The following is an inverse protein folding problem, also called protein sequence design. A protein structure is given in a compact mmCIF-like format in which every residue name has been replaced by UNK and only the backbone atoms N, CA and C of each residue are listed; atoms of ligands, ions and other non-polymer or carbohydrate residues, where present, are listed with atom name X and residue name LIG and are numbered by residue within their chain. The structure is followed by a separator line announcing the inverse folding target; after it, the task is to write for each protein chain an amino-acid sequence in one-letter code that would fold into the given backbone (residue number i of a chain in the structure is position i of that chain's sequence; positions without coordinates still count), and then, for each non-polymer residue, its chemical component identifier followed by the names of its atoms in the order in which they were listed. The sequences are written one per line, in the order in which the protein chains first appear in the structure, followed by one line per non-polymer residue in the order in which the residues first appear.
data_IF_367803621246
#
_entry.id   IF_367803621246
#
_cell.length_a   1.000
_cell.length_b   1.000
_cell.length_c   1.000
_cell.angle_alpha   90.00
_cell.angle_beta   90.00
_cell.angle_gamma   90.00
#
_symmetry.space_group_name_H-M   'P 1'
#
loop_
_entity.id
_entity.type
_entity.pdbx_description
1 polymer ?
#
# COMPACT_ATOMS: atom_id res chain seq x y z
N UNK A 1 -23.18 42.70 17.88
CA UNK A 1 -23.58 41.50 18.92
C UNK A 1 -23.35 40.49 18.83
N UNK A 2 -22.36 39.94 19.64
CA UNK A 2 -21.75 37.84 19.22
C UNK A 2 -22.85 37.40 19.64
N UNK A 3 -23.08 36.18 18.86
CA UNK A 3 -24.06 34.92 19.10
C UNK A 3 -23.70 34.30 20.33
N UNK A 4 -24.45 34.21 21.00
CA UNK A 4 -24.36 33.09 21.80
C UNK A 4 -23.85 31.37 21.57
N UNK A 5 -22.99 31.11 21.69
CA UNK A 5 -23.02 29.64 21.26
C UNK A 5 -23.11 28.92 22.40
N UNK A 6 -23.95 28.12 22.62
CA UNK A 6 -24.19 26.89 23.70
C UNK A 6 -23.26 26.08 23.84
N UNK A 7 -22.85 25.60 24.94
CA UNK A 7 -21.93 24.53 24.75
C UNK A 7 -22.34 23.27 24.12
N UNK A 8 -21.85 22.61 23.43
CA UNK A 8 -22.35 21.18 23.04
C UNK A 8 -21.73 20.29 24.32
N UNK A 9 -22.89 19.23 24.66
CA UNK A 9 -22.39 18.72 26.19
C UNK A 9 -22.05 17.31 24.79
N UNK A 10 -20.36 16.84 25.51
CA UNK A 10 -20.15 15.57 24.74
C UNK A 10 -20.15 14.82 25.89
N UNK A 11 -20.77 13.63 26.36
CA UNK A 11 -20.89 12.24 26.95
C UNK A 11 -19.75 11.57 26.79
N UNK A 12 -19.20 11.31 27.81
CA UNK A 12 -18.15 10.70 28.31
C UNK A 12 -17.80 10.02 30.10
N UNK A 13 -18.03 8.97 30.51
CA UNK A 13 -17.98 8.16 31.21
C UNK A 13 -16.61 8.67 32.12
N UNK A 14 -16.49 9.22 33.12
CA UNK A 14 -15.23 9.05 33.90
C UNK A 14 -14.52 10.26 33.81
N UNK A 15 -14.25 10.96 32.97
CA UNK A 15 -13.31 12.13 33.20
C UNK A 15 -14.28 13.55 34.04
N UNK A 16 -13.66 14.07 35.34
CA UNK A 16 -14.26 15.36 35.30
C UNK A 16 -14.08 16.57 33.94
N UNK A 17 -15.47 17.08 33.43
CA UNK A 17 -15.23 18.14 32.41
C UNK A 17 -15.78 19.17 33.27
N UNK A 18 -14.35 19.56 32.90
CA UNK A 18 -13.89 21.23 33.34
C UNK A 18 -14.20 21.89 31.91
N UNK A 19 -15.55 23.19 32.02
CA UNK A 19 -16.41 23.34 30.88
C UNK A 19 -14.99 24.79 30.80
N UNK A 20 -13.81 24.53 29.66
CA UNK A 20 -13.40 25.55 29.17
C UNK A 20 -13.86 26.11 27.93
N UNK A 21 -14.43 27.26 28.50
CA UNK A 21 -14.94 28.71 27.56
C UNK A 21 -13.20 28.73 26.16
N UNK A 22 -13.88 28.26 24.81
CA UNK A 22 -13.13 28.73 24.01
C UNK A 22 -13.47 30.33 22.84
N UNK A 23 -12.70 30.82 23.34
CA UNK A 23 -12.51 32.11 22.64
C UNK A 23 -11.51 31.54 21.06
N UNK A 24 -12.09 32.56 20.04
CA UNK A 24 -11.43 32.39 18.76
C UNK A 24 -9.84 32.82 19.27
N UNK A 25 -8.83 32.47 19.12
CA UNK A 25 -7.45 33.64 19.85
C UNK A 25 -6.95 33.49 17.79
N UNK A 26 -6.29 34.84 18.20
CA UNK A 26 -5.31 34.73 16.78
C UNK A 26 -3.80 34.56 17.18
N UNK A 27 -2.90 34.30 16.15
CA UNK A 27 -1.81 34.40 16.26
C UNK A 27 -0.80 34.86 17.25
N UNK A 28 -1.47 36.41 17.46
CA UNK A 28 -0.72 37.27 18.23
C UNK A 28 -1.09 37.09 19.59
N UNK A 29 -2.05 36.90 19.80
CA UNK A 29 -2.43 36.05 21.45
C UNK A 29 -1.84 35.34 21.99
N UNK A 30 -1.85 33.63 20.74
CA UNK A 30 -1.04 32.83 21.41
C UNK A 30 0.38 32.85 21.55
N UNK A 31 1.11 33.78 20.47
CA UNK A 31 2.40 34.26 20.74
C UNK A 31 2.69 34.67 21.65
N UNK A 32 1.70 35.67 22.67
CA UNK A 32 1.39 36.28 23.63
C UNK A 32 1.72 35.27 25.02
N UNK A 33 0.85 34.91 24.46
CA UNK A 33 0.82 33.76 26.23
C UNK A 33 1.67 33.13 26.17
N UNK A 34 2.69 32.10 25.08
CA UNK A 34 3.99 31.45 24.83
C UNK A 34 4.60 32.30 25.55
N UNK A 35 5.12 33.66 25.13
CA UNK A 35 6.20 34.48 25.96
C UNK A 35 5.88 34.59 27.87
N UNK A 36 4.37 34.93 27.92
CA UNK A 36 4.60 35.07 28.83
C UNK A 36 4.69 33.38 29.67
N UNK A 37 4.23 32.44 29.02
CA UNK A 37 4.47 30.75 29.70
C UNK A 37 6.58 30.73 29.63
N UNK A 38 7.12 31.04 28.86
CA UNK A 38 8.06 30.59 28.96
C UNK A 38 9.26 31.77 29.51
N UNK A 39 8.44 32.91 29.92
CA UNK A 39 9.34 34.42 30.01
C UNK A 39 10.80 34.75 28.83
N UNK A 40 10.21 34.88 27.84
CA UNK A 40 10.72 34.47 26.81
C UNK A 40 10.58 36.75 26.13
N UNK A 41 11.90 37.13 25.52
CA UNK A 41 12.13 38.38 24.76
C UNK A 41 10.85 38.24 23.59
N UNK A 42 9.89 38.77 22.80
CA UNK A 42 10.44 38.55 21.59
C UNK A 42 10.78 38.34 20.12
N UNK A 43 12.03 38.80 20.35
CA UNK A 43 13.40 38.57 19.79
C UNK A 43 13.62 36.95 19.71
N UNK A 44 13.42 36.46 21.20
CA UNK A 44 13.58 35.05 21.32
C UNK A 44 12.58 34.05 20.59
N UNK A 45 11.53 34.63 21.02
CA UNK A 45 10.04 34.00 20.65
C UNK A 45 10.06 33.89 18.94
N UNK A 46 10.74 34.78 18.27
CA UNK A 46 10.34 34.84 16.56
C UNK A 46 11.51 33.88 16.69
N UNK A 47 12.81 34.18 16.76
CA UNK A 47 13.93 33.14 17.10
C UNK A 47 13.38 31.75 16.46
N UNK A 48 12.96 31.13 17.92
CA UNK A 48 12.38 29.82 18.28
C UNK A 48 11.35 29.86 16.96
N UNK A 49 10.22 30.57 16.62
CA UNK A 49 9.56 30.42 16.00
C UNK A 49 9.73 30.37 13.94
N UNK A 50 10.98 30.71 13.87
CA UNK A 50 11.74 30.88 12.50
C UNK A 50 12.64 29.29 12.81
N UNK A 51 13.17 28.75 13.49
CA UNK A 51 14.11 27.69 13.41
C UNK A 51 13.04 26.67 13.24
N UNK A 52 11.59 26.97 14.26
CA UNK A 52 10.95 25.78 13.69
C UNK A 52 10.30 25.66 12.45
N UNK A 53 9.98 26.76 11.64
CA UNK A 53 9.50 27.16 10.33
C UNK A 53 10.57 26.00 9.68
N UNK A 54 11.47 26.31 9.91
CA UNK A 54 13.27 26.20 9.11
C UNK A 54 13.23 24.60 8.95
N UNK A 55 12.86 24.39 10.39
CA UNK A 55 12.87 22.70 10.13
C UNK A 55 12.01 22.08 9.90
N UNK A 56 10.75 22.82 9.98
CA UNK A 56 9.43 22.33 8.86
C UNK A 56 9.68 22.24 7.75
N UNK A 57 10.43 23.29 6.89
CA UNK A 57 10.95 23.45 5.43
C UNK A 57 12.10 22.31 5.18
N UNK A 58 12.43 22.37 5.93
CA UNK A 58 13.73 21.32 6.02
C UNK A 58 12.97 20.09 5.83
N UNK A 59 12.39 19.39 7.17
CA UNK A 59 11.84 17.65 6.70
C UNK A 59 10.30 18.36 5.92
N UNK A 60 10.28 18.99 5.09
CA UNK A 60 9.03 18.92 4.19
C UNK A 60 10.23 18.60 2.86
N UNK A 61 11.00 19.13 2.72
CA UNK A 61 12.26 19.01 1.32
C UNK A 61 12.19 17.90 1.29
N UNK A 62 12.83 17.05 2.60
CA UNK A 62 13.20 15.81 2.64
C UNK A 62 12.09 14.87 1.82
N UNK A 63 11.16 14.96 2.73
CA UNK A 63 10.22 14.39 2.28
C UNK A 63 9.77 14.64 0.45
N UNK A 64 9.85 15.59 -0.10
CA UNK A 64 9.64 15.56 -1.61
C UNK A 64 10.50 15.37 -2.19
N UNK A 65 11.45 15.37 -2.11
CA UNK A 65 12.68 14.84 -2.91
C UNK A 65 12.78 13.45 -2.61
N UNK A 66 12.14 12.40 -2.02
CA UNK A 66 12.06 11.25 -1.84
C UNK A 66 10.65 11.02 -2.38
N UNK A 67 9.69 11.92 -2.35
CA UNK A 67 8.53 11.46 -3.17
C UNK A 67 8.95 11.53 -4.75
N UNK A 68 9.72 12.23 -4.98
CA UNK A 68 9.90 12.38 -6.31
C UNK A 68 10.29 11.21 -7.32
N UNK A 69 10.60 10.45 -6.79
CA UNK A 69 11.06 9.18 -7.78
C UNK A 69 9.44 8.20 -7.27
N UNK A 70 9.01 8.44 -6.33
CA UNK A 70 7.47 7.91 -6.41
C UNK A 70 6.42 7.61 -7.27
N UNK A 71 5.90 6.51 -8.51
CA UNK A 71 5.13 6.90 -9.61
C UNK A 71 5.25 7.65 -10.83
N UNK A 72 6.62 7.94 -10.64
CA UNK A 72 7.62 8.41 -12.08
C UNK A 72 7.68 7.50 -12.86
N UNK A 73 7.32 5.46 -12.81
CA UNK A 73 7.76 4.92 -13.87
C UNK A 73 7.45 5.14 -15.05
N UNK A 74 7.75 4.71 -16.20
CA UNK A 74 6.99 5.05 -17.50
C UNK A 74 6.09 4.04 -17.71
N UNK A 75 4.92 4.73 -17.99
CA UNK A 75 3.88 3.91 -18.73
C UNK A 75 3.85 3.35 -20.22
N UNK A 76 3.99 2.07 -19.98
CA UNK A 76 3.98 1.51 -21.17
C UNK A 76 2.49 1.87 -22.37
N UNK A 77 2.53 1.62 -23.57
CA UNK A 77 1.21 1.98 -24.36
C UNK A 77 0.24 1.18 -24.06
N UNK A 78 0.22 -0.26 -23.66
CA UNK A 78 -0.36 -1.52 -23.22
C UNK A 78 -1.18 -1.43 -22.07
N UNK A 79 -0.45 -0.50 -21.12
CA UNK A 79 -0.79 0.28 -20.04
C UNK A 79 -1.99 1.18 -20.16
N UNK A 80 -1.74 2.38 -20.77
CA UNK A 80 -2.20 3.00 -21.39
C UNK A 80 -3.60 2.98 -22.07
N UNK A 81 -3.83 1.86 -22.85
CA UNK A 81 -5.12 1.22 -23.87
C UNK A 81 -5.61 0.42 -22.94
N UNK A 82 -5.73 0.01 -21.83
CA UNK A 82 -6.03 -0.92 -20.84
C UNK A 82 -7.52 -0.57 -20.73
N UNK A 83 -8.17 -1.34 -20.59
CA UNK A 83 -10.06 -1.60 -20.41
C UNK A 83 -10.31 -1.56 -18.71
N UNK A 84 -11.08 -0.25 -18.24
CA UNK A 84 -11.07 -0.54 -16.63
C UNK A 84 -12.29 -1.51 -16.27
N UNK A 85 -13.06 -2.40 -17.11
CA UNK A 85 -13.67 -3.65 -17.40
C UNK A 85 -12.80 -4.82 -16.64
N UNK A 86 -11.55 -5.05 -17.36
CA UNK A 86 -10.43 -5.94 -16.85
C UNK A 86 -10.04 -5.26 -16.09
N UNK A 87 -10.35 -5.26 -15.23
CA UNK A 87 -9.34 -4.71 -13.73
C UNK A 87 -8.94 -5.83 -13.45
N UNK A 88 -9.59 -7.00 -13.16
CA UNK A 88 -8.72 -7.96 -12.67
C UNK A 88 -7.55 -8.64 -13.19
N UNK A 89 -7.37 -8.45 -14.57
CA UNK A 89 -5.93 -8.55 -15.69
C UNK A 89 -5.10 -7.48 -15.10
N UNK A 90 -5.47 -6.26 -14.72
CA UNK A 90 -4.63 -5.14 -14.19
C UNK A 90 -3.41 -5.06 -14.05
N UNK A 91 -2.38 -5.14 -13.98
CA UNK A 91 -1.23 -4.45 -12.77
C UNK A 91 -1.37 -3.69 -12.51
N UNK A 92 -1.87 -3.73 -10.99
CA UNK A 92 -2.09 -2.11 -9.99
C UNK A 92 -0.88 -1.54 -9.59
N UNK A 93 0.32 -2.31 -9.49
CA UNK A 93 1.09 -1.53 -9.13
C UNK A 93 2.14 -0.78 -10.69
N UNK A 94 2.02 -1.42 -11.70
CA UNK A 94 2.87 -0.43 -12.73
C UNK A 94 1.43 0.19 -13.22
N UNK A 95 0.32 0.26 -13.06
CA UNK A 95 -0.91 1.20 -13.08
C UNK A 95 -0.14 2.71 -12.34
N UNK A 96 0.14 2.61 -11.11
CA UNK A 96 0.20 3.77 -9.72
C UNK A 96 1.79 3.80 -10.39
N UNK A 97 2.60 3.48 -11.14
CA UNK A 97 4.35 2.97 -11.32
C UNK A 97 4.91 3.36 -10.00
N UNK A 98 4.67 1.60 -9.99
CA UNK A 98 5.40 1.27 -8.39
C UNK A 98 5.73 -0.15 -8.81
N UNK A 99 5.94 -0.92 -9.85
CA UNK A 99 6.41 -1.92 -10.91
C UNK A 99 7.59 -2.11 -10.02
N UNK A 100 8.46 -1.32 -9.44
CA UNK A 100 10.12 -1.53 -8.98
C UNK A 100 9.67 -1.74 -7.17
N UNK A 101 8.64 -1.62 -6.54
CA UNK A 101 8.41 -1.74 -5.51
C UNK A 101 7.59 -3.07 -5.15
N UNK A 102 6.73 -2.96 -6.34
CA UNK A 102 5.19 -3.85 -5.64
C UNK A 102 4.73 -4.20 -4.18
N UNK A 103 4.53 -5.54 -4.01
CA UNK A 103 3.99 -5.74 -2.46
C UNK A 103 5.15 -4.93 -1.76
N UNK A 104 6.41 -4.19 -1.83
CA UNK A 104 7.11 -3.59 -0.49
C UNK A 104 6.70 -1.88 -0.57
N UNK A 105 5.98 -1.51 -1.74
CA UNK A 105 5.02 -0.59 -1.05
C UNK A 105 4.51 -0.22 -0.17
N UNK A 106 4.79 1.02 0.66
CA UNK A 106 3.81 1.29 1.76
C UNK A 106 2.71 2.13 1.29
N UNK A 107 1.86 2.39 2.24
CA UNK A 107 0.39 2.75 2.00
C UNK A 107 0.73 4.19 1.59
N UNK A 108 1.79 4.67 2.38
CA UNK A 108 1.85 6.20 1.78
C UNK A 108 2.42 6.47 0.23
N UNK A 109 3.51 5.86 -0.06
CA UNK A 109 3.88 5.55 -1.60
C UNK A 109 2.53 5.32 -2.55
N UNK A 110 1.48 4.23 -1.68
CA UNK A 110 0.79 3.94 -3.23
C UNK A 110 -0.27 5.53 -3.52
N UNK A 111 -0.52 6.50 -1.88
CA UNK A 111 -1.20 7.78 -2.09
C UNK A 111 -0.48 8.75 -2.68
N UNK A 112 0.97 8.58 -2.54
CA UNK A 112 1.82 9.65 -3.24
C UNK A 112 1.64 9.38 -4.85
N UNK A 113 1.86 7.92 -5.06
CA UNK A 113 1.82 7.19 -6.62
C UNK A 113 0.38 7.81 -7.17
N UNK A 114 -1.06 7.66 -6.72
CA UNK A 114 -2.04 7.62 -6.84
C UNK A 114 -2.51 9.63 -7.06
N UNK A 115 -2.01 10.02 -6.75
CA UNK A 115 -2.31 11.74 -6.20
C UNK A 115 -1.38 11.94 -7.85
N UNK A 116 -0.27 11.71 -8.02
CA UNK A 116 0.22 11.85 -8.75
C UNK A 116 -0.08 11.78 -10.07
N UNK A 117 -0.56 10.55 -10.44
CA UNK A 117 -1.12 9.91 -11.80
C UNK A 117 -2.49 10.64 -11.95
N UNK A 118 -3.36 10.57 -11.07
CA UNK A 118 -4.58 11.99 -11.12
C UNK A 118 -4.20 13.23 -11.60
N UNK A 119 -3.22 13.54 -11.07
CA UNK A 119 -2.77 15.34 -11.52
C UNK A 119 -2.10 15.27 -12.66
N UNK A 120 -1.56 13.81 -13.27
CA UNK A 120 -1.12 13.56 -15.07
C UNK A 120 -2.13 13.67 -15.36
N UNK A 121 -3.08 12.63 -15.61
CA UNK A 121 -4.39 12.07 -15.79
C UNK A 121 -5.58 12.65 -15.58
N UNK A 122 -5.85 13.93 -15.39
CA UNK A 122 -6.83 14.08 -14.99
C UNK A 122 -7.77 14.66 -16.10
N UNK A 123 -8.84 14.66 -17.00
CA UNK A 123 -9.85 14.91 -17.42
C UNK A 123 -9.70 15.93 -17.99
N UNK A 124 -9.89 17.09 -16.94
CA UNK A 124 -10.06 18.09 -17.08
C UNK A 124 -8.72 19.12 -17.91
N UNK A 125 -7.15 18.61 -17.91
CA UNK A 125 -6.34 19.03 -18.24
C UNK A 125 -6.25 18.78 -19.37
N UNK A 126 -6.77 17.96 -20.11
CA UNK A 126 -6.78 17.19 -21.78
C UNK A 126 -7.73 17.61 -22.69
N UNK A 127 -8.70 18.29 -22.37
CA UNK A 127 -10.08 18.81 -23.30
C UNK A 127 -9.42 19.45 -24.20
N UNK A 128 -7.65 19.15 -24.80
CA UNK A 128 -7.44 19.66 -25.93
C UNK A 128 -6.59 18.77 -27.08
N UNK A 129 -6.29 17.83 -26.55
CA UNK A 129 -5.70 16.13 -27.18
C UNK A 129 -6.56 15.34 -27.03
N UNK A 130 -6.87 15.20 -28.09
CA UNK A 130 -7.42 13.46 -28.60
C UNK A 130 -8.56 12.87 -27.80
N UNK A 131 -9.58 13.27 -27.27
CA UNK A 131 -10.43 12.39 -26.03
C UNK A 131 -11.06 11.11 -26.31
N UNK A 132 -10.14 10.00 -25.70
CA UNK A 132 -11.48 8.92 -25.32
C UNK A 132 -10.39 7.98 -24.91
N UNK A 133 -9.18 7.88 -24.87
CA UNK A 133 -8.35 6.51 -23.91
C UNK A 133 -7.83 7.22 -22.74
N UNK A 134 -8.30 8.76 -22.58
CA UNK A 134 -7.46 9.15 -21.11
C UNK A 134 -8.32 8.20 -20.32
N UNK A 135 -9.60 8.83 -20.06
CA UNK A 135 -11.01 8.54 -19.58
C UNK A 135 -10.57 7.19 -18.92
N UNK A 136 -10.45 6.23 -19.66
CA UNK A 136 -10.26 4.61 -19.40
C UNK A 136 -9.43 4.45 -18.41
N UNK A 137 -7.97 4.92 -18.85
CA UNK A 137 -6.90 4.98 -17.67
C UNK A 137 -7.16 5.76 -16.77
N UNK A 138 -7.36 6.77 -16.37
CA UNK A 138 -7.63 7.59 -15.19
C UNK A 138 -8.92 6.60 -14.16
N UNK A 139 -10.03 6.11 -14.79
CA UNK A 139 -10.63 4.70 -14.28
C UNK A 139 -9.58 3.62 -13.84
N UNK A 140 -9.11 3.23 -14.91
CA UNK A 140 -7.58 2.50 -13.80
C UNK A 140 -7.28 2.74 -13.27
N UNK A 141 -6.58 4.11 -13.06
CA UNK A 141 -6.09 4.97 -11.71
C UNK A 141 -6.95 4.43 -10.84
N UNK A 142 -8.38 5.14 -10.99
CA UNK A 142 -8.76 4.85 -9.72
C UNK A 142 -8.97 3.12 -9.02
N UNK A 143 -9.60 2.49 -9.58
CA UNK A 143 -9.70 1.70 -9.45
C UNK A 143 -8.51 0.45 -9.19
N UNK A 144 -6.89 0.87 -9.77
CA UNK A 144 -5.94 0.58 -8.80
C UNK A 144 -5.58 0.51 -7.48
N UNK A 145 -5.90 2.31 -7.19
CA UNK A 145 -5.70 2.56 -5.96
C UNK A 145 -6.90 2.30 -5.03
N UNK A 146 -8.42 1.82 -5.13
CA UNK A 146 -9.27 1.02 -4.50
C UNK A 146 -8.72 -0.13 -3.95
N UNK A 147 -8.14 -1.01 -5.08
CA UNK A 147 -7.47 -2.06 -4.24
C UNK A 147 -6.43 -2.35 -3.77
N UNK A 148 -5.03 -0.95 -3.88
CA UNK A 148 -4.03 -1.57 -3.20
C UNK A 148 -4.30 -0.56 -1.89
N UNK A 149 -5.54 0.57 -2.11
CA UNK A 149 -5.73 0.88 -0.43
C UNK A 149 -6.23 0.61 0.52
N UNK A 150 -6.81 -0.59 -0.12
CA UNK A 150 -7.65 -1.68 1.46
C UNK A 150 -6.77 -3.03 1.13
N UNK A 151 -6.17 -2.98 2.84
CA UNK A 151 -5.37 -3.97 3.09
C UNK A 151 -6.17 -5.33 2.88
N UNK A 152 -6.88 -5.83 2.37
CA UNK A 152 -7.62 -7.01 2.08
C UNK A 152 -7.32 -7.53 0.93
N UNK A 153 -8.05 -6.41 0.04
CA UNK A 153 -8.05 -6.53 -1.58
C UNK A 153 -6.40 -6.79 -2.07
N UNK A 154 -5.39 -5.40 -1.19
CA UNK A 154 -4.20 -5.51 -1.37
C UNK A 154 -3.63 -7.17 -1.43
N UNK A 155 -3.84 -7.49 0.12
CA UNK A 155 -3.43 -8.73 0.19
C UNK A 155 -4.12 -9.87 -0.79
N UNK A 156 -4.97 -10.16 -1.45
CA UNK A 156 -5.85 -10.85 -2.18
C UNK A 156 -4.62 -10.86 -3.51
N UNK A 157 -4.55 -9.55 -4.35
CA UNK A 157 -3.74 -9.04 -5.08
C UNK A 157 -2.48 -9.82 -4.91
N UNK A 158 -1.71 -9.45 -3.98
CA UNK A 158 -0.40 -9.77 -3.73
C UNK A 158 -0.21 -11.09 -3.38
N UNK A 159 -1.02 -11.96 -3.40
CA UNK A 159 -1.40 -13.33 -3.28
C UNK A 159 -1.16 -14.61 -4.93
N UNK A 160 -1.36 -13.49 -6.04
CA UNK A 160 -1.38 -13.38 -7.42
C UNK A 160 -1.00 -12.65 -8.07
N UNK A 161 0.09 -11.95 -7.54
CA UNK A 161 0.78 -11.05 -8.12
C UNK A 161 1.31 -11.59 -9.21
N UNK A 162 1.37 -11.51 -10.38
CA UNK A 162 2.10 -12.42 -11.79
C UNK A 162 3.53 -11.61 -12.20
N UNK A 163 3.58 -9.98 -11.87
CA UNK A 163 4.63 -8.74 -11.92
C UNK A 163 5.46 -8.90 -10.56
N UNK A 164 6.04 -10.44 -9.93
CA UNK A 164 6.77 -10.71 -9.57
C UNK A 164 7.03 -11.53 -10.54
N UNK A 165 8.58 -11.61 -11.10
CA UNK A 165 9.11 -12.67 -11.44
C UNK A 165 9.27 -14.23 -11.16
N UNK A 166 8.32 -14.46 -11.47
CA UNK A 166 8.33 -16.09 -11.49
C UNK A 166 9.34 -16.96 -11.91
N UNK A 167 9.77 -16.80 -13.07
CA UNK A 167 9.91 -16.99 -14.22
C UNK A 167 11.40 -17.54 -13.73
N UNK A 168 12.21 -17.17 -12.93
CA UNK A 168 13.83 -17.45 -12.38
C UNK A 168 14.04 -18.63 -11.73
N UNK A 169 12.91 -19.55 -11.64
CA UNK A 169 13.18 -21.15 -10.63
C UNK A 169 14.24 -21.97 -10.88
N UNK A 170 15.41 -22.31 -10.38
CA UNK A 170 15.80 -23.07 -11.40
C UNK A 170 15.90 -24.43 -11.35
N UNK A 171 15.78 -24.95 -12.60
CA UNK A 171 15.72 -26.06 -12.90
C UNK A 171 16.33 -27.61 -12.44
N UNK A 172 17.26 -27.61 -11.30
CA UNK A 172 17.79 -28.06 -10.26
C UNK A 172 18.86 -29.19 -11.61
N UNK A 173 19.01 -28.46 -12.61
CA UNK A 173 20.01 -29.36 -13.26
C UNK A 173 21.61 -28.38 -13.19
N UNK A 174 21.34 -27.31 -12.26
CA UNK A 174 22.50 -26.33 -11.94
C UNK A 174 24.21 -26.79 -11.26
N UNK A 175 24.96 -26.18 -11.59
CA UNK A 175 25.81 -26.74 -10.81
C UNK A 175 25.61 -26.54 -8.85
N UNK A 176 25.98 -27.08 -8.79
CA UNK A 176 25.53 -27.02 -6.53
C UNK A 176 26.44 -26.00 -6.34
N UNK A 177 27.46 -26.00 -6.58
CA UNK A 177 28.03 -24.46 -6.58
C UNK A 177 27.62 -23.12 -6.33
N UNK A 178 26.48 -23.26 -7.12
CA UNK A 178 25.98 -21.60 -7.63
C UNK A 178 24.60 -22.22 -6.51
N UNK A 179 24.18 -23.14 -5.99
CA UNK A 179 22.95 -23.78 -5.59
C UNK A 179 22.19 -22.46 -4.43
N UNK A 180 23.51 -21.96 -3.84
CA UNK A 180 22.63 -20.83 -2.71
C UNK A 180 22.44 -19.45 -3.24
N UNK A 181 23.10 -19.02 -4.54
CA UNK A 181 22.92 -18.05 -5.07
C UNK A 181 21.80 -18.27 -6.02
N UNK A 182 21.42 -19.01 -6.45
CA UNK A 182 20.24 -19.30 -7.52
C UNK A 182 19.10 -20.12 -6.89
N UNK A 183 18.97 -20.38 -5.44
CA UNK A 183 17.93 -20.72 -4.70
C UNK A 183 17.51 -19.85 -3.64
N UNK A 184 18.82 -19.16 -2.96
CA UNK A 184 18.43 -17.50 -1.85
C UNK A 184 17.57 -16.89 -2.56
N UNK A 185 17.62 -16.27 -3.10
CA UNK A 185 16.22 -15.13 -3.97
C UNK A 185 15.02 -16.10 -3.86
N UNK A 186 14.55 -16.96 -4.28
CA UNK A 186 13.86 -18.11 -4.66
C UNK A 186 12.81 -17.70 -3.54
N UNK A 187 13.80 -19.06 -2.39
CA UNK A 187 13.19 -18.94 -0.87
C UNK A 187 13.26 -17.66 -0.33
N UNK A 188 13.59 -16.35 -0.61
CA UNK A 188 13.15 -15.41 -0.21
C UNK A 188 11.82 -14.47 -0.25
N UNK A 189 11.72 -14.85 -1.90
CA UNK A 189 10.38 -14.36 -2.25
C UNK A 189 9.43 -15.06 -1.91
N UNK A 190 9.68 -16.63 -1.52
CA UNK A 190 8.46 -17.36 -1.43
C UNK A 190 8.20 -17.10 0.30
N UNK A 191 9.11 -17.06 1.04
CA UNK A 191 9.08 -16.68 2.08
C UNK A 191 8.04 -15.52 2.77
N UNK A 192 7.97 -14.08 2.06
CA UNK A 192 6.61 -13.65 2.23
C UNK A 192 4.75 -14.08 2.54
N UNK A 193 4.95 -15.74 1.85
CA UNK A 193 3.62 -15.77 1.92
C UNK A 193 3.59 -16.87 3.25
N UNK A 194 4.54 -16.78 4.10
CA UNK A 194 4.52 -17.69 5.35
C UNK A 194 3.74 -16.94 6.91
N UNK A 195 2.52 -17.71 7.47
CA UNK A 195 2.08 -17.02 8.71
C UNK A 195 2.80 -16.95 9.57
N UNK A 196 3.78 -18.25 9.08
CA UNK A 196 4.81 -18.27 10.63
C UNK A 196 5.89 -17.54 10.80
N UNK A 197 6.70 -16.21 11.61
CA UNK A 197 7.50 -15.72 11.17
C UNK A 197 8.36 -15.72 12.63
N UNK A 198 10.12 -15.52 12.72
CA UNK A 198 10.69 -15.36 12.06
C UNK A 198 10.34 -16.60 10.72
N UNK A 199 11.22 -16.41 9.49
CA UNK A 199 10.98 -17.62 8.18
C UNK A 199 12.94 -17.62 8.43
N UNK A 200 13.13 -18.84 8.59
CA UNK A 200 15.08 -19.37 8.52
C UNK A 200 15.33 -19.20 7.46
N UNK A 201 16.55 -18.54 7.17
CA UNK A 201 17.15 -18.28 5.48
C UNK A 201 17.47 -19.64 5.81
N UNK A 202 18.20 -19.23 3.69
CA UNK A 202 18.43 -20.41 3.56
C UNK A 202 19.96 -21.06 3.95
N UNK A 203 21.08 -19.85 4.79
CA UNK A 203 22.32 -20.13 5.33
C UNK A 203 22.97 -19.95 4.08
N UNK A 204 24.48 -20.96 4.62
CA UNK A 204 25.54 -20.54 3.85
C UNK A 204 26.41 -22.20 3.87
N UNK A 205 27.01 -22.18 2.85
CA UNK A 205 28.03 -24.00 2.78
C UNK A 205 28.15 -24.24 4.19
N UNK A 206 28.57 -22.81 5.57
CA UNK A 206 29.05 -22.96 6.62
C UNK A 206 28.28 -23.61 7.78
N UNK A 207 27.17 -23.03 7.20
CA UNK A 207 26.00 -23.56 8.42
C UNK A 207 25.79 -24.59 8.54
N UNK A 208 25.56 -24.32 10.20
CA UNK A 208 25.43 -25.55 11.22
C UNK A 208 24.22 -27.06 10.74
N UNK A 209 24.39 -28.08 11.02
CA UNK A 209 23.15 -29.08 10.73
C UNK A 209 22.21 -28.52 11.43
N UNK A 210 21.61 -28.10 12.31
CA UNK A 210 20.84 -27.81 13.11
C UNK A 210 20.12 -26.68 11.98
N UNK A 211 20.38 -26.02 12.10
CA UNK A 211 20.30 -24.45 10.94
C UNK A 211 19.68 -25.27 9.47
N UNK A 212 20.22 -26.36 9.14
CA UNK A 212 19.93 -26.78 7.57
C UNK A 212 18.83 -27.70 8.30
N UNK A 213 18.61 -28.38 9.50
CA UNK A 213 17.56 -29.27 9.55
C UNK A 213 16.02 -28.52 10.01
N UNK A 214 16.38 -27.24 11.10
CA UNK A 214 15.35 -26.07 10.82
C UNK A 214 14.86 -25.52 9.69
N UNK A 215 15.58 -25.14 8.69
CA UNK A 215 14.88 -24.60 7.66
C UNK A 215 14.48 -25.36 6.66
N UNK A 216 14.62 -26.72 6.50
CA UNK A 216 14.05 -27.83 5.79
C UNK A 216 12.74 -28.36 6.35
N UNK A 217 12.85 -28.52 7.89
CA UNK A 217 11.78 -28.53 8.49
C UNK A 217 10.32 -27.75 8.18
N UNK A 218 11.09 -26.25 8.23
CA UNK A 218 9.83 -25.15 8.01
C UNK A 218 9.17 -24.84 6.83
N UNK A 219 10.11 -25.49 5.56
CA UNK A 219 9.78 -25.47 4.39
C UNK A 219 9.05 -26.63 4.20
N UNK A 220 9.15 -27.78 4.28
CA UNK A 220 8.18 -28.96 4.63
C UNK A 220 6.78 -28.77 5.21
N UNK A 221 6.46 -27.92 6.17
CA UNK A 221 5.06 -27.94 6.91
C UNK A 221 4.98 -26.15 6.77
N UNK A 222 5.53 -25.90 5.14
CA UNK A 222 5.06 -24.05 5.25
C UNK A 222 3.51 -24.10 4.81
N UNK A 223 3.32 -23.37 6.32
CA UNK A 223 2.06 -22.54 6.49
C UNK A 223 1.84 -21.43 5.61
N UNK A 224 0.79 -21.06 4.23
CA UNK A 224 1.32 -20.05 3.62
C UNK A 224 -0.17 -19.59 3.48
N UNK A 225 -0.60 -18.00 3.60
CA UNK A 225 -1.66 -17.30 3.72
C UNK A 225 -2.13 -17.03 2.12
N UNK A 226 -1.09 -17.26 1.58
CA UNK A 226 -1.76 -17.12 0.10
C UNK A 226 -3.13 -17.51 -0.43
N UNK A 227 -3.67 -16.80 -1.09
CA UNK A 227 -5.15 -16.77 -1.39
C UNK A 227 -5.20 -17.13 -3.03
N UNK A 228 -6.25 -17.84 -3.10
CA UNK A 228 -6.46 -17.61 -5.10
C UNK A 228 -7.79 -16.46 -5.29
N UNK A 229 -8.60 -15.72 -4.02
CA UNK A 229 -9.69 -15.13 -4.36
C UNK A 229 -9.89 -13.92 -5.14
N UNK A 230 -8.85 -13.32 -5.86
CA UNK A 230 -8.72 -12.52 -6.36
C UNK A 230 -9.01 -13.03 -8.04
N UNK A 231 -8.64 -14.10 -7.82
CA UNK A 231 -9.04 -14.34 -9.47
C UNK A 231 -10.52 -15.71 -9.80
N UNK A 232 -11.26 -15.28 -8.82
CA UNK A 232 -12.79 -16.05 -8.97
C UNK A 232 -13.25 -14.84 -9.85
N UNK A 233 -13.61 -15.81 -10.44
CA UNK A 233 -14.28 -16.00 -12.12
C UNK A 233 -15.64 -14.97 -11.66
N UNK A 234 -16.38 -15.40 -11.03
CA UNK A 234 -17.94 -14.72 -10.61
C UNK A 234 -17.78 -13.92 -9.57
N UNK A 235 -18.19 -12.96 -9.81
CA UNK A 235 -18.69 -11.65 -8.76
C UNK A 235 -20.27 -11.87 -8.51
N UNK A 236 -20.15 -12.31 -7.01
CA UNK A 236 -21.70 -12.50 -6.82
C UNK A 236 -22.31 -10.63 -6.62
N UNK A 237 -23.12 -10.30 -7.84
CA UNK A 237 -23.44 -9.05 -7.72
C UNK A 237 -25.05 -8.76 -7.12
N UNK A 238 -25.30 -9.40 -6.28
CA UNK A 238 -26.37 -9.39 -5.05
C UNK A 238 -27.69 -9.07 -5.90
N UNK A 239 -27.93 -9.44 -7.11
CA UNK A 239 -28.89 -9.72 -7.72
C UNK A 239 -29.74 -10.87 -7.56
N UNK A 240 -28.47 -12.02 -7.55
CA UNK A 240 -28.59 -13.47 -7.92
C UNK A 240 -29.20 -14.34 -6.54
N UNK A 241 -30.39 -15.15 -6.95
CA UNK A 241 -30.74 -16.25 -6.33
C UNK A 241 -29.73 -16.98 -5.29
N UNK A 242 -30.86 -16.53 -4.08
CA UNK A 242 -29.64 -17.76 -2.90
C UNK A 242 -28.76 -18.52 -3.19
N UNK A 243 -29.35 -19.74 -4.28
CA UNK A 243 -28.90 -20.53 -4.87
C UNK A 243 -28.24 -20.83 -6.10
N UNK A 244 -27.89 -19.77 -6.48
CA UNK A 244 -27.26 -19.37 -7.70
C UNK A 244 -25.84 -18.89 -6.74
N UNK A 245 -26.19 -18.38 -5.48
CA UNK A 245 -24.83 -17.92 -4.77
C UNK A 245 -24.33 -18.80 -4.25
N UNK A 246 -24.81 -20.13 -3.83
CA UNK A 246 -24.65 -20.76 -3.35
C UNK A 246 -24.00 -21.14 -4.07
N UNK A 247 -24.39 -22.17 -5.50
CA UNK A 247 -23.66 -22.65 -6.47
C UNK A 247 -22.09 -22.27 -6.66
N UNK A 248 -21.79 -20.56 -7.34
CA UNK A 248 -21.17 -20.02 -7.37
C UNK A 248 -19.98 -19.85 -6.51
N UNK A 249 -20.35 -19.58 -5.30
CA UNK A 249 -19.38 -19.87 -3.60
C UNK A 249 -18.93 -21.68 -3.62
N UNK A 250 -19.44 -22.52 -3.86
CA UNK A 250 -18.83 -23.83 -4.31
C UNK A 250 -17.89 -23.94 -5.55
N UNK A 251 -18.36 -23.72 -6.56
CA UNK A 251 -17.07 -23.37 -7.40
C UNK A 251 -16.51 -22.72 -7.24
N UNK A 252 -16.34 -21.11 -6.82
CA UNK A 252 -15.17 -20.72 -6.66
C UNK A 252 -13.91 -21.39 -5.37
N UNK A 253 -14.98 -22.07 -4.62
CA UNK A 253 -14.14 -22.71 -3.40
C UNK A 253 -13.30 -24.06 -4.33
N UNK A 254 -13.88 -24.46 -4.72
CA UNK A 254 -13.59 -25.76 -6.00
C UNK A 254 -11.75 -25.42 -6.26
N UNK A 255 -12.19 -23.97 -7.29
CA UNK A 255 -10.96 -23.41 -8.10
C UNK A 255 -9.99 -23.21 -7.26
N UNK A 256 -10.77 -22.26 -5.75
CA UNK A 256 -9.20 -21.95 -4.85
C UNK A 256 -8.78 -23.03 -4.65
N UNK A 257 -9.04 -24.55 -4.02
CA UNK A 257 -8.38 -25.34 -3.82
C UNK A 257 -7.81 -26.33 -4.76
N UNK A 258 -8.00 -26.69 -6.01
CA UNK A 258 -7.21 -26.77 -6.75
C UNK A 258 -5.76 -25.97 -7.10
N UNK A 259 -6.12 -24.81 -7.43
CA UNK A 259 -5.12 -23.57 -7.12
C UNK A 259 -4.23 -24.04 -6.38
N UNK A 260 -4.86 -23.94 -5.15
CA UNK A 260 -3.56 -24.47 -4.03
C UNK A 260 -3.09 -25.67 -3.45
N UNK A 261 -3.45 -26.35 -4.39
CA UNK A 261 -2.63 -27.81 -4.58
C UNK A 261 -2.10 -27.83 -5.95
N UNK A 262 -1.83 -27.00 -6.87
CA UNK A 262 -1.12 -26.70 -7.95
C UNK A 262 0.40 -25.95 -7.62
N UNK A 263 0.06 -24.96 -6.54
CA UNK A 263 0.66 -24.27 -6.29
C UNK A 263 1.70 -24.83 -5.12
#
# INVERSE_FOLDING_TARGET
APKNYAPTQASTSALSLTSVEVAPVGDAFLGHMRRQLHKSTFEDDDALMKQRLDEHAAANTEVNELDNDIGEEPESRELLESDPKEWKSLDHYAVLGLSSRRYKATDYEIKIAHRKKVLKHHPDKKVGATGLSDDAFFKCVAKSFEILSNPEKRRQFDSVDEGVDDDDVPTGKESPDRFYELWGPVFEREARFSKRTPVPSLGTKDSTKDEVDDFYNFFYDFDSWRSFEYLDKEVNDGSDNRDEKRYTEKKNRNERARRKKED
#
